data_IF_309358474098
#
_entry.id   IF_309358474098
#
_cell.length_a   1.000
_cell.length_b   1.000
_cell.length_c   1.000
_cell.angle_alpha   90.00
_cell.angle_beta   90.00
_cell.angle_gamma   90.00
#
_symmetry.space_group_name_H-M   'P 1'
#
loop_
_entity.id
_entity.type
_entity.pdbx_description
1 polymer ?
#
# COMPACT_ATOMS: atom_id res chain seq x y z
N UNK A 1 -5.18 10.94 5.35
CA UNK A 1 -4.21 11.08 4.93
C UNK A 1 -3.71 11.28 3.38
N UNK A 2 -2.66 11.85 3.04
CA UNK A 2 -2.43 12.65 1.79
C UNK A 2 -1.97 11.54 1.19
N UNK A 3 -1.61 12.09 -0.64
CA UNK A 3 -1.21 10.74 -1.88
C UNK A 3 0.52 11.05 -0.45
N UNK A 4 1.34 12.06 -0.62
CA UNK A 4 2.50 11.76 0.16
C UNK A 4 2.76 10.80 1.57
N UNK A 5 1.91 11.32 2.60
CA UNK A 5 1.73 10.57 3.61
C UNK A 5 1.99 9.31 3.21
N UNK A 6 1.04 8.80 3.03
CA UNK A 6 1.06 6.74 2.29
C UNK A 6 2.27 6.48 1.28
N UNK A 7 3.08 7.27 0.60
CA UNK A 7 4.29 7.09 -0.08
C UNK A 7 5.14 6.83 1.45
N UNK A 8 5.43 7.74 1.87
CA UNK A 8 6.11 7.68 3.29
C UNK A 8 5.87 6.35 4.17
N UNK A 9 4.67 6.35 4.30
CA UNK A 9 4.19 4.55 5.38
C UNK A 9 4.40 3.46 4.39
N UNK A 10 3.97 3.69 3.11
CA UNK A 10 4.77 2.69 2.39
C UNK A 10 6.26 2.31 2.17
N UNK A 11 6.93 3.51 1.87
CA UNK A 11 9.00 3.55 1.63
C UNK A 11 8.84 2.64 3.02
N UNK A 12 8.16 3.64 3.91
CA UNK A 12 8.89 2.46 5.46
C UNK A 12 9.14 1.15 5.68
N UNK A 13 7.55 0.59 5.32
CA UNK A 13 7.83 -0.66 5.28
C UNK A 13 8.54 -1.24 4.26
N UNK A 14 8.89 -1.31 3.31
CA UNK A 14 9.50 -1.42 1.74
C UNK A 14 10.97 -1.29 2.51
N UNK A 15 10.68 -0.32 3.38
CA UNK A 15 12.83 -0.05 3.80
C UNK A 15 12.91 -0.86 5.10
N UNK A 16 12.16 -2.02 5.37
CA UNK A 16 12.29 -2.38 6.54
C UNK A 16 12.07 -1.35 8.09
N UNK A 17 11.96 0.01 8.11
CA UNK A 17 12.18 0.37 9.17
C UNK A 17 10.75 0.78 9.99
N UNK A 18 9.70 0.12 9.56
CA UNK A 18 8.39 -0.19 10.05
C UNK A 18 8.36 -1.51 10.11
N UNK A 19 7.89 -2.14 11.02
CA UNK A 19 7.07 -3.61 11.20
C UNK A 19 5.83 -3.92 10.20
N UNK A 20 5.80 -4.88 9.88
CA UNK A 20 4.69 -5.07 9.10
C UNK A 20 3.46 -5.07 9.95
N UNK A 21 3.67 -5.72 11.22
CA UNK A 21 2.21 -4.93 11.98
C UNK A 21 1.87 -3.98 12.21
N UNK A 22 2.73 -2.75 12.68
CA UNK A 22 2.92 -1.63 12.38
C UNK A 22 2.03 -0.70 11.05
N UNK A 23 2.88 -1.14 9.91
CA UNK A 23 2.69 -0.93 8.78
C UNK A 23 0.98 -1.26 8.77
N UNK A 24 0.50 -2.62 9.15
CA UNK A 24 -0.61 -3.04 8.51
C UNK A 24 -1.44 -2.60 9.68
N UNK A 25 -1.69 -1.68 10.71
CA UNK A 25 -2.45 -1.08 11.69
C UNK A 25 -2.39 0.13 11.20
N UNK A 26 -1.67 0.74 10.77
CA UNK A 26 -1.64 2.04 10.24
C UNK A 26 -2.16 2.53 9.11
N UNK A 27 -2.13 1.56 7.94
CA UNK A 27 -2.44 1.69 6.79
C UNK A 27 -3.98 1.01 7.02
N UNK A 28 -4.87 0.22 7.03
CA UNK A 28 -5.65 0.08 8.06
C UNK A 28 -6.77 0.95 7.85
N UNK A 29 -6.17 1.38 9.02
CA UNK A 29 -7.09 2.61 10.08
C UNK A 29 -6.75 3.77 9.13
N UNK A 30 -5.55 4.70 8.43
CA UNK A 30 -5.73 5.38 7.74
C UNK A 30 -6.47 5.49 6.30
N UNK A 31 -6.68 4.38 5.56
CA UNK A 31 -7.63 3.76 4.18
C UNK A 31 -8.98 3.75 5.02
N UNK A 32 -9.12 3.08 5.89
CA UNK A 32 -10.85 3.43 6.34
C UNK A 32 -11.09 4.75 6.66
N UNK A 33 -10.26 5.65 7.12
CA UNK A 33 -10.69 7.08 7.34
C UNK A 33 -10.70 7.95 6.56
N UNK A 34 -9.71 7.38 5.05
CA UNK A 34 -10.04 8.08 3.85
C UNK A 34 -10.92 9.01 3.37
N UNK A 35 -11.11 10.25 3.68
CA UNK A 35 -12.34 11.15 3.01
C UNK A 35 -12.11 10.43 1.32
N UNK A 36 -13.85 11.01 0.84
CA UNK A 36 -13.96 10.68 -0.34
C UNK A 36 -13.27 11.92 -1.45
N UNK A 37 -13.38 12.00 -2.71
CA UNK A 37 -12.59 13.18 -3.44
C UNK A 37 -10.91 12.23 -4.11
N UNK A 38 -10.38 11.40 -3.29
CA UNK A 38 -9.28 11.34 -3.69
C UNK A 38 -9.15 10.71 -5.60
N UNK A 39 -7.96 11.26 -6.32
CA UNK A 39 -7.58 11.17 -7.32
C UNK A 39 -8.28 9.54 -8.13
N UNK A 40 -9.32 8.75 -8.84
CA UNK A 40 -9.57 7.78 -9.26
C UNK A 40 -8.53 6.60 -9.08
N UNK A 41 -7.02 6.58 -9.90
CA UNK A 41 -6.10 5.87 -10.24
C UNK A 41 -5.38 5.94 -8.85
N UNK A 42 -5.34 7.04 -8.02
CA UNK A 42 -4.30 6.84 -6.53
C UNK A 42 -5.42 6.15 -5.85
N UNK A 43 -6.53 5.64 -5.80
CA UNK A 43 -7.47 5.22 -5.07
C UNK A 43 -7.20 4.07 -5.61
N UNK A 44 -7.59 3.52 -6.98
CA UNK A 44 -6.98 2.36 -7.25
C UNK A 44 -6.14 1.28 -6.71
N UNK A 45 -5.30 2.34 -7.34
CA UNK A 45 -3.77 1.38 -6.12
C UNK A 45 -3.78 1.03 -4.76
N UNK A 46 -4.14 2.33 -3.62
CA UNK A 46 -4.30 1.88 -2.67
C UNK A 46 -5.37 1.29 -2.17
N UNK A 47 -6.85 1.04 -3.00
CA UNK A 47 -7.83 0.19 -2.26
C UNK A 47 -7.16 -1.41 -3.13
N UNK A 48 -6.28 -1.49 -4.17
CA UNK A 48 -5.74 -3.16 -4.20
C UNK A 48 -4.71 -3.32 -3.09
N UNK A 49 -4.01 -2.34 -2.56
CA UNK A 49 -3.08 -2.71 -1.59
C UNK A 49 -3.72 -3.09 -0.37
N UNK A 50 -5.34 -2.61 0.01
CA UNK A 50 -5.24 -2.47 1.06
C UNK A 50 -6.16 -3.38 1.00
N UNK A 51 -6.25 -4.59 0.07
CA UNK A 51 -7.24 -5.68 -0.17
C UNK A 51 -5.73 -6.81 0.37
N UNK A 52 -4.41 -6.49 -0.63
CA UNK A 52 -3.46 -7.39 0.08
C UNK A 52 -2.81 -7.10 1.49
N UNK A 53 -3.42 -6.05 1.92
CA UNK A 53 -2.69 -6.18 3.78
C UNK A 53 -4.00 -6.95 4.60
N UNK A 54 -5.48 -6.51 4.35
CA UNK A 54 -6.36 -7.45 4.98
C UNK A 54 -5.97 -8.94 4.84
N UNK A 55 -5.37 -9.74 3.26
CA UNK A 55 -5.28 -11.11 3.54
C UNK A 55 -4.20 -11.37 3.77
N UNK A 56 -3.32 -10.18 4.76
CA UNK A 56 -2.02 -10.83 5.18
C UNK A 56 -1.51 -11.27 6.65
N UNK A 57 -1.46 -12.61 6.35
CA UNK A 57 -1.44 -13.29 7.71
C UNK A 57 0.33 -13.43 8.04
N UNK A 58 0.37 -13.32 9.15
CA UNK A 58 1.67 -13.89 9.96
C UNK A 58 2.06 -15.12 9.66
N UNK A 59 0.66 -16.31 9.69
CA UNK A 59 0.97 -17.68 9.57
C UNK A 59 0.78 -17.97 8.40
N UNK A 60 0.85 -17.47 7.32
CA UNK A 60 1.04 -17.42 6.22
C UNK A 60 2.59 -17.43 5.14
N UNK A 61 2.87 -18.38 4.87
CA UNK A 61 4.12 -18.97 4.27
C UNK A 61 4.28 -18.90 2.59
N UNK A 62 5.22 -18.30 2.53
CA UNK A 62 5.32 -18.99 0.80
C UNK A 62 4.71 -19.79 0.18
N UNK A 63 4.56 -19.94 -0.58
CA UNK A 63 3.99 -21.26 -1.15
C UNK A 63 2.59 -21.92 -0.66
N UNK A 64 2.26 -21.06 -0.02
CA UNK A 64 0.64 -21.57 1.10
C UNK A 64 -0.02 -20.58 0.76
N UNK A 65 0.15 -19.42 -0.01
CA UNK A 65 -0.85 -18.43 -0.67
C UNK A 65 -1.81 -18.33 -1.41
N UNK A 66 -2.84 -17.72 -1.20
CA UNK A 66 -4.33 -17.68 -1.98
C UNK A 66 -4.79 -16.35 -1.58
N UNK A 67 -5.87 -15.92 -2.44
CA UNK A 67 -6.57 -14.91 -2.83
C UNK A 67 -6.74 -14.04 -1.08
N UNK A 68 -6.60 -14.74 -0.08
CA UNK A 68 -7.31 -15.00 1.56
C UNK A 68 -6.01 -14.72 2.58
N UNK A 69 -5.02 -14.94 1.79
CA UNK A 69 -3.95 -15.21 2.42
C UNK A 69 -2.70 -14.90 1.97
N UNK A 70 -1.78 -14.31 2.07
CA UNK A 70 -0.69 -13.47 1.47
C UNK A 70 0.80 -13.56 2.55
N UNK A 71 1.96 -13.77 2.47
CA UNK A 71 2.80 -14.10 3.46
C UNK A 71 3.78 -12.69 3.67
N UNK A 72 3.99 -11.89 4.48
CA UNK A 72 5.25 -11.23 4.88
C UNK A 72 6.11 -10.51 3.22
N UNK A 73 6.80 -11.37 2.69
CA UNK A 73 7.43 -11.13 1.73
C UNK A 73 6.79 -10.73 0.31
N UNK A 74 5.82 -11.62 0.05
CA UNK A 74 4.55 -10.99 -1.11
C UNK A 74 3.68 -9.66 -0.45
N UNK A 75 3.54 -9.55 0.76
CA UNK A 75 3.49 -8.26 0.89
C UNK A 75 3.82 -6.99 0.72
N UNK A 76 5.44 -7.04 0.89
CA UNK A 76 6.47 -6.49 0.59
C UNK A 76 6.50 -6.10 -1.03
N UNK A 77 6.77 -6.82 -1.56
CA UNK A 77 6.66 -6.95 -2.91
C UNK A 77 5.15 -6.00 -3.54
N UNK A 78 4.03 -6.80 -2.71
CA UNK A 78 3.00 -5.38 -3.55
C UNK A 78 2.76 -4.42 -3.20
N UNK A 79 3.49 -3.77 -1.87
CA UNK A 79 3.81 -2.73 -1.30
C UNK A 79 4.61 -1.83 -2.28
N UNK A 80 5.93 -2.41 -2.74
CA UNK A 80 7.36 -1.93 -3.73
C UNK A 80 6.33 -1.36 -4.76
N UNK A 81 5.44 -2.46 -5.34
CA UNK A 81 4.89 -2.02 -6.94
C UNK A 81 3.81 -1.09 -6.34
N UNK A 82 2.78 -1.10 -5.39
CA UNK A 82 2.11 -0.40 -5.50
C UNK A 82 3.10 1.48 -5.31
N UNK A 83 4.35 1.13 -4.26
CA UNK A 83 4.94 2.69 -4.17
C UNK A 83 5.19 2.98 -5.37
N UNK A 84 5.74 1.99 -6.73
CA UNK A 84 6.25 2.57 -7.57
C UNK A 84 4.68 3.12 -8.66
N UNK A 85 3.65 1.99 -8.40
CA UNK A 85 2.62 3.28 -9.14
C UNK A 85 2.31 4.37 -9.12
N UNK A 86 2.34 4.75 -7.30
CA UNK A 86 1.89 6.13 -6.75
C UNK A 86 2.81 7.09 -7.60
N UNK A 87 4.28 6.85 -7.78
CA UNK A 87 4.96 7.69 -7.97
C UNK A 87 4.93 7.75 -9.50
N UNK A 88 4.70 7.00 -10.09
CA UNK A 88 4.25 7.20 -11.67
C UNK A 88 3.07 8.17 -11.79
N UNK A 89 1.74 8.07 -11.24
CA UNK A 89 1.01 8.68 -11.02
C UNK A 89 1.32 10.19 -10.96
N UNK A 90 1.80 10.25 -9.21
CA UNK A 90 2.39 11.62 -8.97
C UNK A 90 3.04 12.25 -9.85
N UNK A 91 3.91 11.72 -10.54
CA UNK A 91 4.96 12.62 -11.87
C UNK A 91 3.41 12.71 -12.76
N UNK A 92 2.74 11.86 -13.46
CA UNK A 92 1.91 12.22 -14.62
C UNK A 92 0.99 13.14 -14.12
N UNK A 93 0.59 13.59 -13.13
CA UNK A 93 0.38 14.81 -12.45
C UNK A 93 1.01 15.88 -12.04
N UNK A 94 1.93 15.94 -11.91
CA UNK A 94 3.08 16.90 -11.92
C UNK A 94 3.21 17.71 -13.52
N UNK A 95 3.45 16.54 -14.42
CA UNK A 95 3.60 16.85 -15.72
C UNK A 95 2.32 17.33 -16.20
N UNK A 96 1.24 17.04 -15.55
CA UNK A 96 -0.30 17.56 -17.08
C UNK A 96 -0.12 18.57 -15.82
N UNK A 97 0.39 19.55 -14.94
CA UNK A 97 0.16 20.36 -14.32
C UNK A 97 0.80 21.61 -15.65
N UNK A 98 2.03 21.55 -16.04
CA UNK A 98 2.34 22.71 -16.54
C UNK A 98 1.85 22.52 -17.77
#
# INVERSE_FOLDING_TARGET
MTTIEYQQLIQAFVNQTLTVQSFETHYLEAFKSQPQGMHPRLFAILDQLFADVDAYSASCLPGEESAFCISESSLRQRASDALKQLDAVAQEAAASAN
#
